data_IF_856489152160
#
_entry.id   IF_856489152160
#
_cell.length_a   1.000
_cell.length_b   1.000
_cell.length_c   1.000
_cell.angle_alpha   90.00
_cell.angle_beta   90.00
_cell.angle_gamma   90.00
#
_symmetry.space_group_name_H-M   'P 1'
#
loop_
_entity.id
_entity.type
_entity.pdbx_description
1 polymer ?
#
# COMPACT_ATOMS: atom_id res chain seq x y z
N UNK A 1 -1.89 1.09 3.44
CA UNK A 1 -3.06 0.08 4.29
C UNK A 1 -4.12 1.83 4.37
N UNK A 2 -5.20 1.37 4.90
CA UNK A 2 -6.64 2.38 5.37
C UNK A 2 -6.00 2.93 6.82
N UNK A 3 -5.57 1.87 7.88
CA UNK A 3 -5.56 2.12 9.37
C UNK A 3 -6.78 2.94 10.12
N UNK A 4 -6.70 2.71 11.42
CA UNK A 4 -7.83 3.41 12.16
C UNK A 4 -8.79 2.43 12.50
N UNK A 5 -9.94 2.68 12.36
CA UNK A 5 -11.52 2.15 13.01
C UNK A 5 -11.29 1.27 11.54
N UNK A 6 -11.43 1.44 10.62
CA UNK A 6 -11.37 0.04 9.34
C UNK A 6 -10.16 -0.92 8.89
N UNK A 7 -8.88 -0.44 9.71
CA UNK A 7 -7.95 -1.20 9.64
C UNK A 7 -8.69 -2.47 11.39
N UNK A 8 -8.75 -1.82 12.24
CA UNK A 8 -9.47 -2.38 12.99
C UNK A 8 -10.31 -3.23 12.99
N UNK A 9 -11.53 -2.97 12.52
CA UNK A 9 -12.50 -4.02 11.93
C UNK A 9 -12.07 -5.16 10.79
N UNK A 10 -11.03 -4.80 9.88
CA UNK A 10 -10.04 -5.57 9.18
C UNK A 10 -9.30 -6.80 10.19
N UNK A 11 -8.98 -6.67 11.30
CA UNK A 11 -7.90 -7.27 12.47
C UNK A 11 -9.10 -8.19 13.00
N UNK A 12 -10.13 -7.92 12.69
CA UNK A 12 -11.44 -8.20 14.09
C UNK A 12 -11.85 -9.52 12.97
N UNK A 13 -12.07 -9.48 11.81
CA UNK A 13 -11.99 -10.60 10.74
C UNK A 13 -11.52 -11.57 10.59
N UNK A 14 -10.15 -11.37 11.07
CA UNK A 14 -9.04 -12.43 11.13
C UNK A 14 -9.05 -13.81 11.87
N UNK A 15 -8.69 -14.83 11.36
CA UNK A 15 -8.90 -16.01 12.25
C UNK A 15 -7.86 -16.04 13.15
N UNK A 16 -8.22 -16.98 14.44
CA UNK A 16 -6.59 -17.31 14.78
C UNK A 16 -5.92 -17.92 14.24
N UNK A 17 -4.11 -17.21 14.88
CA UNK A 17 -3.35 -17.85 14.22
C UNK A 17 -3.19 -17.20 12.60
N UNK A 18 -3.80 -15.76 12.17
CA UNK A 18 -3.82 -15.65 10.95
C UNK A 18 -2.70 -14.16 11.07
N UNK A 19 -2.50 -13.33 10.03
CA UNK A 19 -1.39 -12.56 9.62
C UNK A 19 -2.15 -11.13 9.13
N UNK A 20 -1.97 -10.33 10.02
CA UNK A 20 -1.85 -8.39 9.29
C UNK A 20 -1.30 -7.58 8.98
N UNK A 21 -1.18 -7.42 8.17
CA UNK A 21 0.18 -6.35 7.54
C UNK A 21 -0.94 -4.71 7.65
N UNK A 22 0.04 -3.74 8.68
CA UNK A 22 -0.29 -2.85 9.19
C UNK A 22 0.76 -1.57 8.60
N UNK A 23 0.56 -1.33 7.04
CA UNK A 23 1.49 -0.53 6.35
C UNK A 23 0.76 0.83 6.06
N UNK A 24 -0.24 1.21 6.19
CA UNK A 24 -0.90 2.61 6.13
C UNK A 24 -1.60 3.31 6.69
N UNK A 25 -1.93 4.39 6.81
CA UNK A 25 -2.95 5.62 7.40
C UNK A 25 -4.09 6.01 6.41
N UNK A 26 -4.49 5.69 5.41
CA UNK A 26 -5.49 6.73 4.80
C UNK A 26 -6.71 7.89 5.30
N UNK A 27 -7.37 6.91 6.45
CA UNK A 27 -8.04 7.19 7.33
C UNK A 27 -7.57 7.89 8.04
N UNK A 28 -6.32 8.49 8.11
CA UNK A 28 -5.75 9.24 8.90
C UNK A 28 -5.41 9.04 10.11
N UNK A 29 -5.46 7.71 10.67
CA UNK A 29 -4.80 7.59 11.93
C UNK A 29 -3.85 6.03 11.32
N UNK A 30 -2.74 5.28 12.14
CA UNK A 30 -2.66 3.88 11.94
C UNK A 30 -3.56 3.30 12.91
N UNK A 31 -3.42 1.88 12.62
CA UNK A 31 -4.15 0.92 13.51
C UNK A 31 -3.63 0.33 14.81
N UNK A 32 -4.81 0.75 15.65
CA UNK A 32 -4.62 0.24 17.03
C UNK A 32 -4.94 -0.67 17.58
N UNK A 33 -3.78 -1.71 18.03
CA UNK A 33 -3.90 -3.37 18.51
C UNK A 33 -3.31 -3.75 19.21
N UNK A 34 -3.93 -3.82 20.50
CA UNK A 34 -3.50 -4.37 21.83
C UNK A 34 -2.37 -5.43 21.67
N UNK A 35 -1.37 -5.45 21.99
CA UNK A 35 -0.57 -6.48 22.08
C UNK A 35 -1.00 -7.84 22.76
N UNK A 36 -1.52 -7.85 23.67
CA UNK A 36 -2.24 -8.79 24.47
C UNK A 36 -3.70 -9.43 23.70
N UNK A 37 -4.27 -8.76 22.42
CA UNK A 37 -5.46 -9.37 21.74
C UNK A 37 -4.59 -10.13 20.81
N UNK A 38 -3.43 -9.27 20.27
CA UNK A 38 -2.39 -10.30 19.35
C UNK A 38 -1.90 -11.54 20.13
N UNK A 39 -1.83 -11.38 20.58
CA UNK A 39 -0.96 -12.62 21.80
C UNK A 39 -2.29 -13.79 21.76
N UNK A 40 -3.27 -13.34 22.18
CA UNK A 40 -4.29 -14.51 22.66
C UNK A 40 -5.16 -14.47 21.22
N UNK A 41 -5.16 -14.28 20.03
CA UNK A 41 -5.66 -14.69 18.73
C UNK A 41 -4.57 -14.81 18.01
N UNK A 42 -2.82 -15.81 18.68
CA UNK A 42 -2.08 -15.98 17.85
C UNK A 42 -1.79 -15.44 16.52
N UNK A 43 -2.07 -13.84 16.12
CA UNK A 43 -1.74 -13.36 15.17
C UNK A 43 -0.13 -12.64 15.22
N UNK A 44 0.21 -12.52 13.94
CA UNK A 44 1.23 -12.54 13.47
C UNK A 44 1.14 -11.01 12.69
N UNK A 45 1.85 -10.13 13.21
CA UNK A 45 1.69 -8.80 12.77
C UNK A 45 2.94 -8.30 12.15
N UNK A 46 2.44 -7.93 10.92
CA UNK A 46 3.43 -7.53 9.52
C UNK A 46 3.79 -6.29 9.69
N UNK A 47 4.66 -5.55 10.25
CA UNK A 47 5.08 -4.10 10.22
C UNK A 47 5.57 -3.77 8.52
N UNK A 48 6.24 -2.65 8.85
CA UNK A 48 6.67 -1.93 7.48
C UNK A 48 8.20 -2.43 7.63
N UNK A 49 8.70 -3.46 6.78
CA UNK A 49 10.02 -3.63 6.83
C UNK A 49 10.71 -2.13 6.08
N UNK A 50 12.02 -2.20 6.80
CA UNK A 50 13.13 -1.08 6.30
C UNK A 50 14.32 -2.09 5.61
N UNK A 51 13.58 -2.78 4.09
CA UNK A 51 14.48 -3.79 3.75
C UNK A 51 15.29 -3.03 3.21
N UNK A 52 16.68 -3.41 3.20
CA UNK A 52 18.23 -2.77 2.70
C UNK A 52 17.64 -2.47 1.00
N UNK A 53 19.08 -1.51 0.59
CA UNK A 53 18.52 -1.22 -0.91
C UNK A 53 18.98 -2.01 -1.71
N UNK A 54 19.45 -4.11 -1.05
CA UNK A 54 19.85 -5.03 -2.33
C UNK A 54 18.89 -5.32 -2.16
N UNK A 55 17.65 -5.49 -1.01
CA UNK A 55 16.51 -6.38 -0.67
C UNK A 55 15.43 -5.34 -1.75
N UNK A 56 15.34 -4.18 -1.58
CA UNK A 56 14.41 -3.38 -2.27
C UNK A 56 14.28 -3.69 -3.91
N UNK A 57 15.82 -3.59 -4.43
CA UNK A 57 16.23 -4.10 -5.85
C UNK A 57 15.75 -5.16 -6.29
N UNK A 58 15.74 -6.38 -5.55
CA UNK A 58 15.69 -7.79 -5.55
C UNK A 58 14.18 -7.89 -5.92
N UNK A 59 13.32 -7.18 -4.79
CA UNK A 59 12.08 -6.96 -4.83
C UNK A 59 11.17 -6.52 -5.88
N UNK A 60 11.99 -5.22 -6.50
CA UNK A 60 11.43 -4.70 -7.64
C UNK A 60 11.82 -5.34 -9.03
N UNK A 61 13.22 -6.23 -8.77
CA UNK A 61 13.25 -7.02 -9.97
C UNK A 61 12.29 -8.17 -10.29
N UNK A 62 11.76 -8.58 -8.94
CA UNK A 62 10.90 -9.77 -9.13
C UNK A 62 9.50 -9.25 -9.43
N UNK A 63 9.30 -8.12 -8.65
CA UNK A 63 7.86 -7.53 -9.76
C UNK A 63 7.78 -7.14 -11.29
N UNK A 64 8.88 -6.52 -11.31
CA UNK A 64 8.89 -6.31 -12.77
C UNK A 64 8.91 -7.21 -13.60
N UNK A 65 9.43 -8.81 -13.17
CA UNK A 65 9.45 -9.78 -13.68
C UNK A 65 8.12 -10.56 -13.88
N UNK A 66 7.01 -10.71 -12.84
CA UNK A 66 5.57 -10.61 -12.54
C UNK A 66 5.26 -9.77 -13.59
N UNK A 67 5.15 -8.77 -13.87
CA UNK A 67 4.57 -7.73 -14.99
C UNK A 67 5.21 -8.24 -16.85
N UNK A 68 6.40 -8.65 -16.78
CA UNK A 68 6.83 -9.21 -18.30
C UNK A 68 5.65 -11.01 -18.60
N UNK A 69 5.84 -11.24 -17.44
CA UNK A 69 4.61 -12.43 -17.11
C UNK A 69 3.65 -12.76 -17.54
N UNK A 70 2.94 -11.38 -17.14
CA UNK A 70 1.25 -10.61 -17.20
C UNK A 70 0.39 -11.15 -16.17
N UNK A 71 1.20 -11.43 -15.15
CA UNK A 71 0.58 -12.28 -14.15
C UNK A 71 0.27 -10.80 -12.79
N UNK A 72 1.12 -10.03 -12.92
CA UNK A 72 0.88 -8.53 -12.36
C UNK A 72 0.79 -7.73 -13.74
N UNK A 73 -0.66 -6.90 -13.09
CA UNK A 73 -1.00 -5.95 -14.47
C UNK A 73 -1.40 -4.33 -13.41
N UNK A 74 -0.48 -3.42 -13.32
CA UNK A 74 -0.45 -2.14 -12.78
C UNK A 74 -2.22 -1.24 -13.71
N UNK A 75 -2.72 -0.88 -12.68
CA UNK A 75 -3.88 -0.51 -13.06
C UNK A 75 -3.54 1.18 -13.07
N UNK A 76 -3.29 1.76 -14.26
CA UNK A 76 -2.79 3.20 -14.04
C UNK A 76 -4.13 4.32 -14.23
N UNK A 77 -4.26 4.96 -13.54
CA UNK A 77 -5.63 5.49 -13.28
C UNK A 77 -5.95 6.82 -13.77
N UNK A 78 -4.89 7.51 -14.02
CA UNK A 78 -4.71 8.71 -14.38
C UNK A 78 -3.14 9.18 -14.82
N UNK A 79 -2.84 9.90 -15.53
CA UNK A 79 -1.83 10.58 -16.23
C UNK A 79 -1.54 11.67 -16.07
N UNK A 80 -0.45 12.54 -15.82
CA UNK A 80 -0.48 13.92 -15.46
C UNK A 80 1.16 14.46 -16.69
N UNK A 81 1.16 14.92 -17.05
CA UNK A 81 2.45 16.03 -17.77
C UNK A 81 3.24 15.70 -15.97
N UNK A 82 4.45 16.22 -16.28
CA UNK A 82 5.34 16.61 -15.00
C UNK A 82 4.99 17.64 -14.25
N UNK A 83 4.43 18.75 -15.51
CA UNK A 83 4.46 20.42 -14.62
C UNK A 83 2.94 20.55 -14.08
N UNK A 84 2.04 19.29 -14.42
CA UNK A 84 0.83 19.14 -13.50
C UNK A 84 0.97 18.41 -12.54
N UNK A 85 2.00 18.10 -11.93
CA UNK A 85 2.25 17.38 -10.86
C UNK A 85 1.24 18.27 -9.34
N UNK A 86 1.07 19.56 -9.39
CA UNK A 86 0.12 19.91 -8.49
C UNK A 86 -0.92 19.43 -8.85
N UNK A 87 -1.60 19.12 -9.79
CA UNK A 87 -3.17 18.37 -10.45
C UNK A 87 -3.51 17.30 -9.67
N UNK A 88 -2.14 15.95 -9.86
CA UNK A 88 -2.26 15.24 -9.68
C UNK A 88 -2.62 14.84 -8.41
N UNK A 89 -1.53 16.25 -7.74
CA UNK A 89 -1.48 15.73 -5.76
C UNK A 89 -3.32 15.87 -5.14
N UNK A 90 -3.80 17.05 -5.62
CA UNK A 90 -4.76 17.72 -5.21
C UNK A 90 -6.45 16.70 -5.70
N UNK A 91 -6.00 15.52 -7.20
CA UNK A 91 -6.97 14.58 -7.24
C UNK A 91 -6.87 13.59 -5.91
N UNK A 92 -5.36 13.49 -5.61
CA UNK A 92 -5.25 12.16 -4.59
C UNK A 92 -5.58 12.79 -3.19
N UNK A 93 -5.71 14.31 -2.71
CA UNK A 93 -6.40 14.57 -1.98
C UNK A 93 -7.44 14.54 -1.81
N UNK A 94 -8.34 14.74 -2.61
CA UNK A 94 -9.94 14.69 -3.43
C UNK A 94 -10.43 13.53 -3.15
N UNK A 95 -9.25 12.35 -2.84
CA UNK A 95 -9.91 10.81 -3.18
C UNK A 95 -10.22 10.67 -4.59
N UNK A 96 -10.12 11.54 -5.60
CA UNK A 96 -10.19 11.36 -7.15
C UNK A 96 -9.79 9.93 -7.83
N UNK A 97 -8.94 9.63 -6.85
CA UNK A 97 -7.41 8.49 -7.75
C UNK A 97 -8.35 6.85 -7.76
N UNK A 98 -8.12 6.35 -8.75
CA UNK A 98 -8.13 4.94 -8.39
C UNK A 98 -7.03 4.41 -9.36
N UNK A 99 -6.31 3.55 -9.09
CA UNK A 99 -4.74 2.54 -8.80
C UNK A 99 -3.66 3.47 -8.93
N UNK A 100 -2.87 3.56 -10.03
CA UNK A 100 -1.50 4.66 -9.55
C UNK A 100 -1.97 5.65 -10.57
N UNK A 101 -1.70 7.47 -10.09
CA UNK A 101 -1.17 8.20 -10.81
C UNK A 101 0.22 8.35 -11.51
N UNK A 102 0.36 8.41 -13.11
CA UNK A 102 1.76 8.36 -13.39
C UNK A 102 1.84 10.04 -13.78
N UNK A 103 3.67 10.29 -13.49
CA UNK A 103 3.91 11.75 -13.97
C UNK A 103 4.75 11.57 -15.26
N UNK A 104 4.40 12.38 -16.21
CA UNK A 104 5.40 11.94 -17.81
C UNK A 104 6.30 13.11 -17.98
N UNK A 105 7.41 12.58 -17.64
CA UNK A 105 8.59 13.68 -17.68
C UNK A 105 8.81 14.23 -19.12
N UNK A 106 7.90 13.96 -20.27
CA UNK A 106 8.52 14.26 -21.08
C UNK A 106 6.93 14.28 -21.68
N UNK A 107 6.29 15.27 -22.86
CA UNK A 107 5.50 15.01 -23.43
C UNK A 107 5.40 13.75 -24.60
N UNK A 108 4.81 13.18 -24.75
CA UNK A 108 4.40 12.24 -25.94
C UNK A 108 4.64 13.03 -27.40
#
# INVERSE_FOLDING_TARGET
>A
GVGGAIGRAAFDLLRRGGRFCAFGMASGAFVEIPDELVQARGVTLIGGSRPTPAALRALAQAALGEAVAGRLRPLVGQTFPLECAADAHAAMERRATVGKTLLLAHAA
#
